data_IF_560997287508
#
_entry.id   IF_560997287508
#
_cell.length_a   1.000
_cell.length_b   1.000
_cell.length_c   1.000
_cell.angle_alpha   90.00
_cell.angle_beta   90.00
_cell.angle_gamma   90.00
#
_symmetry.space_group_name_H-M   'P 1'
#
loop_
_entity.id
_entity.type
_entity.pdbx_description
1 polymer ?
#
# COMPACT_ATOMS: atom_id res chain seq x y z
N UNK A 1 2.59 -32.96 6.56
CA UNK A 1 2.95 -31.94 7.32
C UNK A 1 1.59 -32.41 8.29
N UNK A 2 0.40 -32.90 7.86
CA UNK A 2 -0.32 -33.10 9.30
C UNK A 2 0.00 -34.23 10.07
N UNK A 3 0.66 -35.39 9.81
CA UNK A 3 0.89 -36.37 10.88
C UNK A 3 2.37 -35.92 11.76
N UNK A 4 3.06 -34.63 10.98
CA UNK A 4 3.87 -34.10 12.31
C UNK A 4 3.26 -32.82 12.91
N UNK A 5 2.07 -33.26 13.25
CA UNK A 5 1.11 -31.68 13.88
C UNK A 5 1.79 -30.08 13.52
N UNK A 6 2.21 -30.11 12.02
CA UNK A 6 2.81 -28.91 11.72
C UNK A 6 1.65 -28.09 11.45
N UNK A 7 0.34 -28.29 10.76
CA UNK A 7 -0.63 -27.62 10.62
C UNK A 7 -1.86 -28.42 11.10
N UNK A 8 -2.93 -27.59 11.09
CA UNK A 8 -3.95 -28.08 11.60
C UNK A 8 -4.97 -29.05 10.50
N UNK A 9 -5.95 -29.71 10.65
CA UNK A 9 -6.67 -30.39 9.10
C UNK A 9 -7.36 -29.33 8.60
N UNK A 10 -8.06 -28.43 8.89
CA UNK A 10 -8.77 -27.17 7.79
C UNK A 10 -7.59 -26.48 7.83
N UNK A 11 -6.35 -25.98 8.29
CA UNK A 11 -5.66 -25.28 7.17
C UNK A 11 -4.50 -26.32 6.05
N UNK A 12 -4.79 -27.37 6.33
CA UNK A 12 -4.23 -28.20 5.55
C UNK A 12 -5.59 -28.30 4.25
N UNK A 13 -6.35 -28.38 4.32
CA UNK A 13 -8.04 -28.67 3.47
C UNK A 13 -7.82 -27.68 2.67
N UNK A 14 -7.76 -26.17 3.04
CA UNK A 14 -7.43 -24.63 2.73
C UNK A 14 -6.31 -24.60 1.71
N UNK A 15 -5.08 -25.34 2.03
CA UNK A 15 -3.91 -25.32 1.07
C UNK A 15 -4.22 -26.05 -0.10
N UNK A 16 -4.56 -27.01 0.25
CA UNK A 16 -5.01 -28.08 -0.94
C UNK A 16 -5.76 -27.14 -1.98
N UNK A 17 -7.09 -26.87 -1.29
CA UNK A 17 -7.65 -26.43 -2.13
C UNK A 17 -7.79 -24.88 -2.97
N UNK A 18 -6.55 -24.37 -2.36
CA UNK A 18 -6.21 -22.87 -3.15
C UNK A 18 -5.40 -23.17 -4.34
N UNK A 19 -5.89 -22.72 -5.23
CA UNK A 19 -5.35 -22.73 -6.05
C UNK A 19 -4.21 -21.30 -6.72
N UNK A 20 -3.35 -21.50 -6.82
CA UNK A 20 -2.13 -20.25 -6.83
C UNK A 20 -2.25 -19.43 -8.08
N UNK A 21 -2.46 -20.06 -9.53
CA UNK A 21 -3.06 -19.40 -10.49
C UNK A 21 -4.54 -18.90 -10.50
N UNK A 22 -5.12 -19.02 -9.85
CA UNK A 22 -6.39 -17.95 -9.56
C UNK A 22 -6.31 -16.68 -9.02
N UNK A 23 -6.01 -15.83 -9.76
CA UNK A 23 -6.29 -14.37 -9.01
C UNK A 23 -6.72 -13.73 -8.30
N UNK A 24 -8.10 -14.33 -8.21
CA UNK A 24 -9.24 -13.66 -7.54
C UNK A 24 -9.73 -14.74 -6.10
N UNK A 25 -8.43 -15.35 -5.77
CA UNK A 25 -8.58 -16.35 -4.56
C UNK A 25 -7.71 -16.17 -3.61
N UNK A 26 -7.75 -15.11 -2.34
CA UNK A 26 -6.96 -15.08 -1.51
C UNK A 26 -6.69 -16.61 -0.61
N UNK A 27 -5.78 -16.57 0.04
CA UNK A 27 -5.14 -17.81 0.64
C UNK A 27 -5.84 -17.61 1.93
N UNK A 28 -6.72 -18.17 2.55
CA UNK A 28 -7.26 -18.21 3.91
C UNK A 28 -6.19 -18.69 5.34
N UNK A 29 -5.19 -19.55 4.72
CA UNK A 29 -4.40 -20.49 5.20
C UNK A 29 -2.96 -19.54 5.54
N UNK A 30 -2.85 -18.60 4.78
CA UNK A 30 -1.74 -17.29 5.61
C UNK A 30 -1.48 -16.89 6.20
N UNK A 31 -0.62 -17.27 7.15
CA UNK A 31 0.14 -16.97 8.43
C UNK A 31 1.11 -16.26 8.60
N UNK A 32 1.40 -15.09 8.78
CA UNK A 32 2.95 -14.70 8.50
C UNK A 32 3.63 -14.76 9.33
N UNK A 33 3.20 -15.19 10.54
CA UNK A 33 4.09 -15.64 11.99
C UNK A 33 4.20 -17.05 11.69
N UNK A 34 3.10 -17.89 11.88
CA UNK A 34 3.48 -19.55 11.40
C UNK A 34 4.58 -19.94 9.96
N UNK A 35 4.11 -19.29 9.29
CA UNK A 35 4.89 -19.63 8.09
C UNK A 35 6.17 -19.36 8.22
N UNK A 36 6.51 -18.03 8.02
CA UNK A 36 7.55 -16.99 7.89
C UNK A 36 8.64 -16.75 9.10
N UNK A 37 7.93 -16.95 10.97
CA UNK A 37 8.30 -16.63 11.89
C UNK A 37 8.29 -15.19 12.00
N UNK A 38 7.16 -14.46 10.99
CA UNK A 38 7.10 -12.40 11.24
C UNK A 38 6.28 -12.56 12.39
N UNK A 39 6.72 -11.65 13.88
CA UNK A 39 5.54 -11.76 14.52
C UNK A 39 5.71 -10.19 14.63
N UNK A 40 6.97 -9.45 14.44
CA UNK A 40 6.65 -7.85 14.70
C UNK A 40 6.86 -7.17 13.50
N UNK A 41 5.87 -7.94 12.48
CA UNK A 41 5.68 -7.00 11.11
C UNK A 41 6.95 -7.25 10.02
N UNK A 42 6.53 -7.00 8.91
CA UNK A 42 7.83 -7.13 7.99
C UNK A 42 8.87 -5.90 7.99
N UNK A 43 9.57 -6.29 7.61
CA UNK A 43 10.98 -4.87 7.16
C UNK A 43 10.46 -4.24 6.31
N UNK A 44 9.96 -4.90 4.47
CA UNK A 44 9.98 -3.94 3.78
C UNK A 44 8.20 -4.36 3.44
N UNK A 45 7.44 -3.51 3.28
CA UNK A 45 6.25 -3.55 2.29
C UNK A 45 6.18 -2.94 0.98
N UNK A 46 5.71 -3.91 -0.35
CA UNK A 46 5.85 -3.04 -1.42
C UNK A 46 5.08 -3.75 -2.14
N UNK A 47 4.60 -1.82 -3.17
CA UNK A 47 2.98 -2.47 -3.46
C UNK A 47 2.88 -1.35 -4.93
N UNK A 48 2.13 -1.55 -6.16
CA UNK A 48 1.08 -0.61 -6.87
C UNK A 48 -0.01 -0.91 -6.24
N UNK A 49 -0.74 -0.35 -5.35
CA UNK A 49 -2.09 -0.56 -5.32
C UNK A 49 -3.59 0.12 -5.72
N UNK A 50 -4.73 -1.16 -5.63
CA UNK A 50 -5.24 -0.54 -6.99
C UNK A 50 -6.01 0.90 -6.64
N UNK A 51 -6.49 1.50 -8.04
CA UNK A 51 -6.39 2.45 -8.11
C UNK A 51 -7.96 2.88 -8.21
N UNK A 52 -9.05 2.59 -7.06
CA UNK A 52 -10.88 2.36 -7.27
C UNK A 52 -10.93 3.52 -6.40
N UNK A 53 -11.72 4.68 -7.22
CA UNK A 53 -12.52 5.76 -6.11
C UNK A 53 -13.64 4.87 -4.94
N UNK A 54 -13.42 5.33 -3.72
CA UNK A 54 -14.80 5.02 -2.79
C UNK A 54 -15.96 5.16 -3.33
N UNK A 55 -15.60 6.19 -3.97
CA UNK A 55 -17.42 6.97 -3.95
C UNK A 55 -18.07 6.22 -5.82
N UNK A 56 -17.16 4.66 -6.07
CA UNK A 56 -17.79 4.19 -7.27
C UNK A 56 -19.08 3.10 -6.83
N UNK A 57 -19.81 2.56 -7.33
CA UNK A 57 -20.83 1.83 -7.19
C UNK A 57 -21.84 2.45 -6.07
N UNK A 58 -22.21 3.14 -6.09
CA UNK A 58 -22.98 4.40 -5.35
C UNK A 58 -22.75 4.41 -4.05
N UNK A 59 -20.95 4.04 -3.50
CA UNK A 59 -20.12 4.34 -2.41
C UNK A 59 -20.03 3.36 -1.20
N UNK A 60 -20.49 2.41 -2.20
CA UNK A 60 -20.45 1.28 -1.51
C UNK A 60 -18.88 0.67 -0.26
N UNK A 61 -17.92 0.80 -1.32
CA UNK A 61 -16.94 0.81 -0.73
C UNK A 61 -16.58 2.08 0.38
N UNK A 62 -17.05 2.84 -0.10
CA UNK A 62 -16.89 3.91 1.10
C UNK A 62 -17.55 4.33 2.34
N UNK A 63 -18.89 2.59 2.38
CA UNK A 63 -19.48 2.35 3.35
C UNK A 63 -18.95 1.90 4.23
N UNK A 64 -18.23 0.41 3.37
CA UNK A 64 -17.39 -0.40 3.63
C UNK A 64 -16.09 -0.11 4.64
N UNK A 65 -14.94 0.74 4.11
CA UNK A 65 -13.99 0.85 4.79
C UNK A 65 -14.08 2.60 5.83
N UNK A 66 -15.95 3.20 6.16
CA UNK A 66 -16.11 3.84 6.97
C UNK A 66 -15.61 3.03 8.53
N UNK A 67 -16.62 2.17 8.66
CA UNK A 67 -16.56 1.03 9.43
C UNK A 67 -15.10 0.35 10.31
N UNK A 68 -14.23 0.41 9.69
CA UNK A 68 -12.76 0.22 9.54
C UNK A 68 -11.92 0.92 10.22
N UNK A 69 -12.24 2.25 10.46
CA UNK A 69 -11.60 3.10 11.19
C UNK A 69 -10.14 3.75 10.76
N UNK A 70 -9.30 3.80 9.57
CA UNK A 70 -7.86 3.70 9.02
C UNK A 70 -8.67 6.11 9.45
N UNK A 71 -7.78 5.84 9.64
CA UNK A 71 -6.97 7.31 9.87
C UNK A 71 -7.06 8.58 8.86
N UNK A 72 -6.29 7.53 7.74
CA UNK A 72 -5.93 8.10 6.13
C UNK A 72 -7.67 8.47 5.29
N UNK A 73 -8.51 7.69 5.67
CA UNK A 73 -9.78 7.50 5.22
C UNK A 73 -10.55 9.05 4.74
N UNK A 74 -11.09 9.22 3.89
CA UNK A 74 -11.40 9.98 2.79
C UNK A 74 -13.04 9.29 2.01
N UNK A 75 -14.06 9.79 2.63
CA UNK A 75 -15.40 9.45 1.39
C UNK A 75 -15.34 9.59 0.11
N UNK A 76 -14.49 10.55 -0.32
CA UNK A 76 -14.64 10.96 -1.80
C UNK A 76 -12.77 10.63 -2.31
N UNK A 77 -12.25 9.77 -1.48
CA UNK A 77 -10.36 9.38 -1.86
C UNK A 77 -10.67 8.13 -2.83
N UNK A 78 -9.23 7.49 -2.77
CA UNK A 78 -9.14 6.61 -3.72
C UNK A 78 -8.89 5.51 -2.75
N UNK A 79 -8.78 4.01 -3.28
CA UNK A 79 -8.67 2.90 -1.99
C UNK A 79 -6.63 2.91 -1.53
N UNK A 80 -6.23 3.40 -2.66
CA UNK A 80 -4.57 3.17 -2.64
C UNK A 80 -4.30 4.37 -1.47
N UNK A 81 -5.02 5.37 -1.02
CA UNK A 81 -4.86 6.13 0.45
C UNK A 81 -4.57 5.26 1.42
N UNK A 82 -5.68 4.31 1.76
CA UNK A 82 -6.09 3.49 2.74
C UNK A 82 -4.45 2.22 2.78
N UNK A 83 -4.55 1.93 1.59
CA UNK A 83 -3.16 1.04 1.50
C UNK A 83 -2.15 1.51 2.38
N UNK A 84 -1.65 2.59 1.90
CA UNK A 84 -0.76 3.64 2.70
C UNK A 84 -0.60 3.16 4.21
N UNK A 85 -2.18 3.26 5.17
CA UNK A 85 -2.11 3.38 6.36
C UNK A 85 -2.34 1.63 6.40
N UNK A 86 -2.55 0.79 5.71
CA UNK A 86 -2.80 -0.60 5.82
C UNK A 86 -1.47 -0.83 5.72
N UNK A 87 -0.19 -1.23 4.77
CA UNK A 87 1.18 -1.13 4.35
C UNK A 87 2.22 -0.90 6.17
N UNK A 88 1.53 0.79 6.10
CA UNK A 88 2.17 0.82 7.78
C UNK A 88 1.78 0.10 8.97
N UNK A 89 0.43 -0.42 9.01
CA UNK A 89 0.21 -1.41 9.82
C UNK A 89 0.69 -2.82 9.82
N UNK A 90 1.17 -2.72 8.82
CA UNK A 90 2.24 -4.63 8.24
C UNK A 90 3.49 -4.09 8.68
N UNK A 91 4.04 -3.49 8.80
CA UNK A 91 5.90 -3.07 8.90
C UNK A 91 5.69 -3.10 10.69
N UNK A 92 6.86 -3.98 10.83
CA UNK A 92 7.64 -3.90 11.86
C UNK A 92 8.29 -2.00 12.17
N UNK A 93 8.95 -2.20 13.60
CA UNK A 93 8.94 -0.50 14.15
C UNK A 93 10.41 -0.03 12.49
N UNK A 94 11.14 0.87 12.13
CA UNK A 94 11.95 1.36 11.60
C UNK A 94 11.97 0.68 10.16
N UNK A 95 10.48 -0.37 9.56
CA UNK A 95 10.40 -1.00 8.80
C UNK A 95 10.18 -0.46 7.65
N UNK A 96 10.35 0.04 6.31
CA UNK A 96 9.80 0.64 5.25
C UNK A 96 9.30 0.17 4.27
N UNK A 97 8.37 1.12 3.93
CA UNK A 97 7.41 0.42 2.60
C UNK A 97 7.65 1.68 1.56
N UNK A 98 7.40 1.06 -0.02
CA UNK A 98 7.72 1.53 -0.95
C UNK A 98 6.49 1.22 -1.82
N UNK A 99 5.52 2.42 -2.32
CA UNK A 99 4.70 2.54 -3.61
C UNK A 99 4.56 3.13 -4.34
N UNK A 100 4.33 2.76 -5.25
CA UNK A 100 3.77 3.52 -6.22
C UNK A 100 2.27 3.77 -6.70
N UNK A 101 1.59 4.92 -6.63
CA UNK A 101 0.69 5.49 -6.69
C UNK A 101 0.22 6.64 -7.68
N UNK A 102 -1.03 7.32 -7.59
CA UNK A 102 -1.55 8.06 -8.22
C UNK A 102 -0.85 9.52 -7.37
N UNK A 103 -0.05 10.44 -8.15
CA UNK A 103 0.31 12.07 -6.85
C UNK A 103 -1.06 12.68 -6.77
N UNK A 104 -2.27 12.58 -6.51
CA UNK A 104 -3.02 13.02 -6.87
C UNK A 104 -3.54 13.64 -5.53
N UNK A 105 -3.58 12.63 -4.13
CA UNK A 105 -3.16 12.77 -2.74
C UNK A 105 -2.59 13.90 -2.22
N UNK A 106 -1.32 14.46 -3.08
CA UNK A 106 -0.53 15.54 -2.61
C UNK A 106 -0.97 16.84 -2.57
N UNK A 107 -2.44 16.83 -3.92
CA UNK A 107 -3.02 18.29 -3.96
C UNK A 107 -4.18 18.46 -4.20
N UNK A 108 -5.34 17.12 -3.47
CA UNK A 108 -6.34 17.18 -3.88
C UNK A 108 -7.07 17.31 -2.26
N UNK A 109 -8.51 17.78 -1.85
CA UNK A 109 -8.99 18.04 -0.85
C UNK A 109 -9.08 16.29 -0.05
N UNK A 110 -9.31 15.31 -0.76
CA UNK A 110 -9.51 13.76 -0.10
C UNK A 110 -8.12 13.54 0.38
N UNK A 111 -7.07 14.13 -0.26
CA UNK A 111 -5.46 13.75 0.30
C UNK A 111 -5.50 14.13 1.79
N UNK A 112 -5.95 14.80 2.31
CA UNK A 112 -5.80 15.67 3.11
C UNK A 112 -5.64 14.96 4.66
N UNK A 113 -6.49 13.94 4.74
CA UNK A 113 -6.14 12.85 5.61
C UNK A 113 -5.03 12.26 5.85
N UNK A 114 -4.46 11.85 4.42
CA UNK A 114 -2.78 10.88 4.34
C UNK A 114 -2.53 11.69 4.44
N UNK A 115 -2.18 12.78 3.79
CA UNK A 115 -1.07 13.77 4.35
C UNK A 115 -0.74 14.01 5.68
N UNK A 116 -2.01 14.42 6.52
CA UNK A 116 -1.80 14.70 7.59
C UNK A 116 -1.37 13.07 8.60
N UNK A 117 -1.89 11.58 8.07
CA UNK A 117 -1.70 10.58 8.60
C UNK A 117 0.08 10.46 8.26
N UNK A 118 0.71 10.74 7.05
CA UNK A 118 2.12 10.94 7.00
C UNK A 118 2.83 11.76 7.95
N UNK A 119 2.05 12.48 7.96
CA UNK A 119 2.93 13.87 9.10
C UNK A 119 2.99 13.20 10.62
N UNK A 120 2.17 13.02 10.63
CA UNK A 120 2.02 12.13 12.16
C UNK A 120 2.58 10.90 13.11
N UNK A 121 2.38 9.67 11.65
CA UNK A 121 2.74 8.16 12.18
C UNK A 121 4.09 8.03 11.55
N UNK A 122 4.75 8.38 10.02
CA UNK A 122 5.70 8.07 9.41
C UNK A 122 6.75 9.49 9.33
N UNK A 123 8.07 8.68 8.55
CA UNK A 123 9.20 9.08 8.63
C UNK A 123 9.23 9.07 6.82
N UNK A 124 8.74 10.12 6.09
CA UNK A 124 8.92 9.88 4.79
C UNK A 124 10.66 10.43 4.04
N UNK A 125 10.81 9.40 3.28
CA UNK A 125 12.37 9.40 2.78
C UNK A 125 12.83 9.84 1.74
N UNK A 126 12.04 9.45 0.96
CA UNK A 126 11.83 10.13 -1.10
C UNK A 126 10.55 9.66 -1.39
N UNK A 127 10.54 10.88 -1.96
CA UNK A 127 9.34 11.11 -3.13
C UNK A 127 9.71 11.51 -4.33
N UNK A 128 9.15 11.02 -4.98
CA UNK A 128 9.68 10.77 -6.91
C UNK A 128 8.03 11.00 -7.19
N UNK A 129 8.01 12.32 -7.71
CA UNK A 129 6.93 12.55 -8.78
C UNK A 129 7.20 12.69 -10.50
N UNK A 130 6.89 11.85 -10.98
CA UNK A 130 6.68 11.32 -12.59
C UNK A 130 6.28 12.79 -13.14
N UNK A 131 5.39 14.00 -13.00
CA UNK A 131 5.04 15.06 -13.29
C UNK A 131 4.48 15.17 -15.09
N UNK A 132 3.66 13.74 -15.14
CA UNK A 132 3.04 13.32 -16.50
C UNK A 132 3.58 13.00 -17.26
N UNK A 133 5.22 12.20 -16.97
CA UNK A 133 5.27 11.34 -17.88
C UNK A 133 4.89 9.88 -17.54
N UNK A 134 4.46 9.46 -18.49
CA UNK A 134 3.19 8.43 -18.97
C UNK A 134 4.22 6.93 -18.13
N UNK A 135 3.96 6.59 -17.32
CA UNK A 135 4.54 5.12 -16.52
C UNK A 135 4.13 3.96 -16.57
N UNK A 136 2.21 4.16 -16.74
CA UNK A 136 1.89 3.02 -17.04
C UNK A 136 1.14 3.54 -18.69
N UNK A 137 0.24 2.08 -19.06
CA UNK A 137 -0.77 2.32 -20.24
C UNK A 137 -1.29 3.57 -19.68
N UNK A 138 -2.83 3.25 -18.12
CA UNK A 138 -3.09 4.07 -18.03
C UNK A 138 -2.94 5.73 -17.84
N UNK A 139 -3.75 6.77 -18.55
CA UNK A 139 -3.32 7.98 -17.97
C UNK A 139 -3.68 8.76 -16.02
N UNK A 140 -2.13 7.94 -16.21
CA UNK A 140 -2.29 8.75 -14.13
C UNK A 140 -1.27 9.16 -13.91
N UNK A 141 -1.37 10.33 -13.56
CA UNK A 141 0.01 11.15 -13.01
C UNK A 141 0.62 10.14 -11.59
N UNK A 142 2.08 9.55 -11.93
CA UNK A 142 2.37 8.69 -10.80
C UNK A 142 3.71 9.30 -9.58
N UNK A 143 3.47 8.71 -8.80
CA UNK A 143 4.48 9.40 -7.90
C UNK A 143 4.84 7.53 -7.06
N UNK A 144 6.46 7.57 -6.71
CA UNK A 144 6.95 6.79 -5.83
C UNK A 144 7.02 7.22 -4.39
N UNK A 145 6.33 7.03 -3.37
CA UNK A 145 6.76 7.22 -1.77
C UNK A 145 7.34 5.81 -1.18
N UNK A 146 8.21 6.51 -0.65
CA UNK A 146 8.96 5.40 0.69
C UNK A 146 9.11 6.21 1.94
N UNK A 147 8.98 5.48 2.91
CA UNK A 147 8.78 6.34 4.31
C UNK A 147 8.99 4.89 5.34
N UNK A 148 9.81 5.13 5.78
CA UNK A 148 9.79 4.47 6.80
C UNK A 148 8.47 4.25 8.49
N UNK A 149 8.54 3.40 9.02
CA UNK A 149 7.43 3.39 10.91
C UNK A 149 8.39 4.13 11.42
N UNK A 150 9.40 5.05 11.47
CA UNK A 150 9.54 5.82 12.41
C UNK A 150 8.94 6.88 12.52
N UNK A 151 9.81 7.83 13.70
CA UNK A 151 9.24 9.39 14.12
C UNK A 151 9.71 10.29 12.92
N UNK A 152 8.71 11.13 12.25
CA UNK A 152 9.37 12.18 11.25
C UNK A 152 10.70 12.91 11.71
N UNK A 153 11.58 12.47 10.90
CA UNK A 153 13.01 13.67 10.92
C UNK A 153 12.92 14.72 9.98
N UNK A 154 11.71 15.19 9.54
CA UNK A 154 11.84 16.01 8.80
C UNK A 154 13.01 16.18 7.59
N UNK A 155 13.30 14.92 6.83
CA UNK A 155 14.19 15.16 6.43
C UNK A 155 13.95 14.50 4.76
N UNK A 156 13.11 14.73 3.93
CA UNK A 156 12.44 13.80 2.74
C UNK A 156 13.65 14.44 1.74
N UNK A 157 13.69 13.55 0.89
CA UNK A 157 14.61 14.01 -0.62
C UNK A 157 13.00 13.77 -1.69
N UNK A 158 13.22 14.83 -1.97
CA UNK A 158 12.17 14.73 -3.84
C UNK A 158 12.98 15.21 -4.78
N UNK A 159 12.33 14.42 -5.86
CA UNK A 159 12.78 14.74 -7.30
C UNK A 159 11.28 14.30 -7.97
N UNK A 160 11.42 15.45 -9.27
CA UNK A 160 10.58 15.63 -9.71
C UNK A 160 10.91 15.74 -11.42
N UNK A 161 10.14 14.99 -12.04
CA UNK A 161 10.96 13.94 -13.76
C UNK A 161 10.48 14.93 -14.79
N UNK A 162 9.72 15.96 -14.30
CA UNK A 162 9.50 17.12 -15.64
C UNK A 162 9.81 16.28 -16.54
N UNK A 163 9.41 17.25 -17.84
CA UNK A 163 9.66 17.30 -19.36
C UNK A 163 10.92 16.74 -19.83
N UNK A 164 12.20 17.03 -18.93
CA UNK A 164 13.32 16.50 -19.30
C UNK A 164 13.72 15.07 -18.78
N UNK A 165 12.36 14.24 -17.55
CA UNK A 165 12.70 13.23 -17.62
C UNK A 165 12.47 11.90 -18.51
N UNK A 166 12.54 12.11 -19.34
CA UNK A 166 11.77 11.12 -20.63
C UNK A 166 13.16 10.30 -20.76
N UNK A 167 14.29 10.88 -20.47
CA UNK A 167 15.55 10.08 -20.47
C UNK A 167 15.99 9.50 -19.76
N UNK A 168 15.78 9.40 -18.36
CA UNK A 168 16.30 9.38 -16.82
C UNK A 168 15.91 7.48 -16.99
N UNK A 169 14.39 7.52 -17.50
CA UNK A 169 13.91 6.20 -18.02
C UNK A 169 14.36 5.13 -19.22
N UNK A 170 15.17 5.33 -20.05
CA UNK A 170 15.41 4.63 -20.98
C UNK A 170 16.91 4.29 -20.82
N UNK A 171 17.49 4.47 -19.69
CA UNK A 171 18.96 3.99 -19.12
C UNK A 171 19.12 2.92 -18.40
#
# INVERSE_FOLDING_TARGET
LIENNFIGNEQAADLVAWDMFDQHKYAPFFDAEWMFGVTDGFDIVIANPPYIRLQNNGGALAKMYKECNYESFSRTGDIYCLFYEFGWQMLKNEGILTYITSNKWMRTGYGESLRKFMIDKVNPIFLMDFAGIQVFDATVDANILIFSKAKNAHNLSVVSCGHQGKDILKN
#
